data_IF_488943567077
#
_entry.id   IF_488943567077
#
_cell.length_a   1.000
_cell.length_b   1.000
_cell.length_c   1.000
_cell.angle_alpha   90.00
_cell.angle_beta   90.00
_cell.angle_gamma   90.00
#
_symmetry.space_group_name_H-M   'P 1'
#
loop_
_entity.id
_entity.type
_entity.pdbx_description
1 polymer ?
#
# COMPACT_ATOMS: atom_id res chain seq x y z
N UNK A 1 26.91 12.88 -74.81
CA UNK A 1 27.27 12.22 -76.15
C UNK A 1 25.54 10.94 -75.73
N UNK A 2 24.82 11.46 -76.63
CA UNK A 2 23.55 10.20 -76.60
C UNK A 2 24.12 9.20 -77.57
N UNK A 3 23.77 7.44 -77.21
CA UNK A 3 23.09 6.58 -77.73
C UNK A 3 23.52 4.88 -76.75
N UNK A 4 22.02 5.07 -76.80
CA UNK A 4 21.14 4.33 -77.34
C UNK A 4 20.29 2.47 -77.07
N UNK A 5 19.84 2.06 -77.21
CA UNK A 5 18.61 0.95 -77.47
C UNK A 5 19.15 0.00 -76.74
N UNK A 6 17.96 -0.60 -76.00
CA UNK A 6 16.78 -1.91 -76.17
C UNK A 6 17.79 -3.28 -76.38
N UNK A 7 17.67 -4.28 -75.70
CA UNK A 7 17.11 -5.42 -76.22
C UNK A 7 16.12 -5.71 -74.93
N UNK A 8 15.23 -6.50 -75.63
CA UNK A 8 13.75 -6.85 -74.84
C UNK A 8 14.57 -8.35 -75.13
N UNK A 9 13.77 -9.21 -74.00
CA UNK A 9 12.77 -10.77 -73.94
C UNK A 9 12.57 -11.35 -72.88
N UNK A 10 11.14 -11.21 -72.72
CA UNK A 10 10.39 -12.27 -71.91
C UNK A 10 10.61 -13.68 -71.44
N UNK A 11 11.12 -13.71 -70.43
CA UNK A 11 11.11 -15.13 -69.38
C UNK A 11 11.90 -15.01 -68.11
N UNK A 12 11.45 -15.14 -66.93
CA UNK A 12 10.26 -16.35 -67.03
C UNK A 12 9.60 -16.48 -66.04
N UNK A 13 8.19 -16.57 -66.13
CA UNK A 13 7.03 -16.88 -64.60
C UNK A 13 7.64 -17.75 -63.47
N UNK A 14 8.00 -17.07 -62.25
CA UNK A 14 7.31 -18.44 -60.81
C UNK A 14 7.28 -17.47 -59.75
N UNK A 15 6.57 -16.61 -59.50
CA UNK A 15 5.84 -16.64 -58.40
C UNK A 15 5.94 -18.23 -57.34
N UNK A 16 6.16 -18.25 -56.24
CA UNK A 16 5.56 -18.20 -54.88
C UNK A 16 6.01 -18.08 -53.98
N UNK A 17 5.03 -17.34 -53.53
CA UNK A 17 4.20 -17.42 -52.25
C UNK A 17 4.90 -18.24 -51.03
N UNK A 18 5.41 -16.96 -49.88
CA UNK A 18 6.01 -16.66 -48.37
C UNK A 18 5.58 -15.29 -48.35
N UNK A 19 4.39 -15.29 -48.17
CA UNK A 19 4.05 -14.48 -46.69
C UNK A 19 4.21 -14.07 -45.73
N UNK A 20 5.03 -13.55 -45.62
CA UNK A 20 5.80 -13.20 -43.83
C UNK A 20 4.72 -12.11 -43.51
N UNK A 21 3.71 -12.62 -42.80
CA UNK A 21 2.84 -12.49 -42.39
C UNK A 21 3.62 -12.07 -41.09
N UNK A 22 4.28 -10.88 -40.94
CA UNK A 22 4.31 -10.36 -39.50
C UNK A 22 2.51 -9.94 -38.84
N UNK A 23 2.63 -11.15 -37.96
CA UNK A 23 1.48 -10.65 -37.13
C UNK A 23 2.58 -9.99 -35.58
N UNK A 24 2.74 -8.88 -35.31
CA UNK A 24 3.34 -7.98 -34.67
C UNK A 24 2.46 -8.48 -33.15
N UNK A 25 2.85 -9.68 -32.05
CA UNK A 25 2.30 -9.81 -30.66
C UNK A 25 2.53 -8.73 -30.07
N UNK A 26 1.30 -8.09 -30.19
CA UNK A 26 0.77 -6.97 -28.88
C UNK A 26 0.69 -8.02 -27.93
N UNK A 27 1.97 -8.09 -26.90
CA UNK A 27 2.10 -8.63 -25.65
C UNK A 27 1.19 -7.36 -25.22
N UNK A 28 -0.02 -7.76 -24.79
CA UNK A 28 -0.85 -6.47 -23.61
C UNK A 28 -0.07 -7.34 -22.43
N UNK A 29 0.68 -6.26 -22.00
CA UNK A 29 0.87 -5.99 -20.66
C UNK A 29 -0.27 -5.87 -19.73
N UNK A 30 -0.65 -6.79 -19.26
CA UNK A 30 -1.52 -7.06 -18.29
C UNK A 30 -0.85 -6.92 -17.10
N UNK A 31 -0.16 -5.67 -16.76
CA UNK A 31 -0.05 -4.89 -15.16
C UNK A 31 -0.94 -5.48 -14.56
N UNK A 32 -0.71 -5.64 -13.42
CA UNK A 32 -1.91 -6.02 -12.24
C UNK A 32 -1.92 -4.24 -12.11
N UNK A 33 -3.24 -3.81 -12.07
CA UNK A 33 -2.80 -2.34 -11.00
C UNK A 33 -2.87 -2.12 -10.04
N UNK A 34 -1.29 -1.94 -9.72
CA UNK A 34 -1.15 -1.76 -7.49
C UNK A 34 -2.19 -0.51 -7.66
N UNK A 35 -3.20 -1.11 -6.73
CA UNK A 35 -4.23 0.28 -6.37
C UNK A 35 -3.68 2.01 -6.35
N UNK A 36 -3.70 2.84 -6.62
CA UNK A 36 -3.21 4.08 -6.26
C UNK A 36 -3.73 4.57 -5.29
N UNK A 37 -3.12 5.37 -4.02
CA UNK A 37 -3.18 5.88 -2.97
C UNK A 37 -4.71 6.29 -3.45
N UNK A 38 -4.66 7.05 -4.38
CA UNK A 38 -6.29 7.93 -4.68
C UNK A 38 -7.40 7.51 -4.72
N UNK A 39 -7.12 6.18 -4.94
CA UNK A 39 -8.57 4.70 -4.94
C UNK A 39 -8.18 4.14 -3.42
N UNK A 40 -7.55 5.19 -2.48
CA UNK A 40 -7.46 3.96 -1.10
C UNK A 40 -9.03 3.92 -0.27
N UNK A 41 -9.95 4.19 -0.53
CA UNK A 41 -11.43 4.51 -0.60
C UNK A 41 -12.09 3.98 -1.23
N UNK A 42 -11.72 3.81 -2.47
CA UNK A 42 -12.37 2.31 -3.13
C UNK A 42 -12.03 0.91 -2.73
N UNK A 43 -12.70 0.26 -1.99
CA UNK A 43 -12.36 -0.62 -1.63
C UNK A 43 -12.69 -2.18 -2.63
N UNK A 44 -13.50 -1.65 -3.41
CA UNK A 44 -14.00 -2.24 -4.54
C UNK A 44 -13.24 -2.74 -5.74
N UNK A 45 -11.91 -1.41 -5.39
CA UNK A 45 -10.84 -1.89 -6.57
C UNK A 45 -10.06 -2.70 -6.55
N UNK A 46 -9.36 -2.98 -4.96
CA UNK A 46 -8.99 -4.54 -4.81
C UNK A 46 -9.65 -5.32 -4.36
N UNK A 47 -10.95 -5.41 -3.71
CA UNK A 47 -11.45 -6.33 -3.26
C UNK A 47 -12.64 -6.87 -4.31
N UNK A 48 -12.58 -6.37 -5.60
CA UNK A 48 -13.72 -6.79 -5.98
C UNK A 48 -15.34 -6.79 -5.61
N UNK A 49 -15.56 -8.04 -5.55
CA UNK A 49 -16.69 -8.18 -5.36
C UNK A 49 -17.01 -8.62 -3.97
N UNK A 50 -15.63 -8.85 -2.89
CA UNK A 50 -16.02 -9.16 -1.95
C UNK A 50 -16.49 -8.45 -1.00
N UNK A 51 -17.71 -7.99 0.49
CA UNK A 51 -18.03 -7.26 0.98
C UNK A 51 -17.04 -7.12 2.45
N UNK A 52 -16.46 -6.18 1.73
CA UNK A 52 -15.55 -5.70 3.11
C UNK A 52 -15.76 -4.63 4.09
N UNK A 53 -17.14 -3.90 3.60
CA UNK A 53 -17.40 -3.13 4.66
C UNK A 53 -18.84 -3.79 4.91
N UNK A 54 -19.78 -2.87 6.65
CA UNK A 54 -21.02 -3.84 6.94
C UNK A 54 -21.47 -3.08 6.35
N UNK A 55 -23.07 -3.98 5.90
CA UNK A 55 -24.20 -4.00 5.23
C UNK A 55 -24.88 -2.63 5.71
N UNK A 56 -25.05 -1.77 4.95
CA UNK A 56 -25.31 -0.27 4.80
C UNK A 56 -24.38 1.00 5.34
N UNK A 57 -23.03 0.54 4.89
CA UNK A 57 -21.68 1.53 5.27
C UNK A 57 -21.96 2.53 3.89
N UNK A 58 -21.92 3.62 3.95
CA UNK A 58 -21.81 4.94 3.00
C UNK A 58 -21.00 4.54 2.15
N UNK A 59 -21.26 4.93 0.92
CA UNK A 59 -20.03 4.68 -0.34
C UNK A 59 -18.86 5.42 0.13
N UNK A 60 -17.81 5.00 0.12
CA UNK A 60 -16.54 5.08 0.36
C UNK A 60 -15.25 5.51 -0.81
N UNK A 61 -16.09 5.33 -2.09
CA UNK A 61 -15.23 5.51 -3.01
C UNK A 61 -14.53 7.18 -3.35
N UNK A 62 -13.37 7.18 -2.85
CA UNK A 62 -12.81 8.93 -3.27
C UNK A 62 -12.82 9.38 -1.86
N UNK A 63 -12.91 8.61 -1.12
CA UNK A 63 -12.41 9.39 1.11
C UNK A 63 -11.05 8.89 1.00
N UNK A 64 -10.57 9.85 1.69
CA UNK A 64 -9.27 9.59 2.54
C UNK A 64 -9.61 9.38 3.81
N UNK A 65 -8.09 9.08 4.33
CA UNK A 65 -8.41 8.98 5.90
C UNK A 65 -9.16 9.91 6.97
N UNK A 66 -9.39 11.21 6.40
CA UNK A 66 -9.44 12.16 7.19
C UNK A 66 -11.04 12.32 6.90
N UNK A 67 -11.48 11.78 5.55
CA UNK A 67 -13.05 11.59 5.13
C UNK A 67 -13.44 10.25 6.36
N UNK A 68 -12.90 9.62 6.84
CA UNK A 68 -13.34 8.02 7.20
C UNK A 68 -13.27 8.49 8.83
N UNK A 69 -12.32 9.07 9.48
CA UNK A 69 -12.08 9.89 10.75
C UNK A 69 -13.22 10.84 10.76
N UNK A 70 -14.19 11.10 10.28
CA UNK A 70 -15.06 12.50 10.49
C UNK A 70 -16.36 11.19 10.69
N UNK A 71 -16.27 10.45 10.88
CA UNK A 71 -17.60 9.03 11.48
C UNK A 71 -16.84 8.27 12.46
N UNK A 72 -15.30 7.92 12.20
CA UNK A 72 -15.07 6.69 12.73
C UNK A 72 -14.14 6.97 13.98
N UNK A 73 -14.73 7.67 15.08
CA UNK A 73 -13.68 8.37 16.19
C UNK A 73 -13.26 7.55 17.55
N UNK A 74 -12.18 7.89 17.67
CA UNK A 74 -11.31 7.05 18.91
C UNK A 74 -12.51 6.58 20.23
N UNK A 75 -12.72 5.30 20.56
CA UNK A 75 -13.15 5.59 21.93
C UNK A 75 -14.63 4.95 21.47
N UNK A 76 -14.84 5.31 20.14
CA UNK A 76 -16.30 5.08 20.27
C UNK A 76 -16.53 3.45 19.57
N UNK A 77 -17.70 2.75 19.25
CA UNK A 77 -18.08 1.49 19.14
C UNK A 77 -17.49 1.02 17.09
N UNK A 78 -16.96 2.54 16.54
CA UNK A 78 -16.90 2.76 15.27
C UNK A 78 -15.29 3.28 15.18
N UNK A 79 -14.40 3.15 15.73
CA UNK A 79 -13.20 3.02 15.83
C UNK A 79 -12.47 1.91 14.43
N UNK A 80 -11.84 2.85 13.86
CA UNK A 80 -11.17 1.57 12.52
C UNK A 80 -9.90 1.16 13.67
N UNK A 81 -9.45 1.37 14.98
CA UNK A 81 -7.78 0.51 15.39
C UNK A 81 -8.63 -0.70 15.40
N UNK A 82 -7.92 -1.49 15.22
CA UNK A 82 -8.05 -3.21 14.69
C UNK A 82 -9.36 -3.74 13.80
N UNK A 83 -10.47 -3.18 13.69
CA UNK A 83 -10.97 -3.25 12.59
C UNK A 83 -10.55 -3.13 11.26
N UNK A 84 -9.51 -2.16 10.63
CA UNK A 84 -9.10 -2.23 9.38
C UNK A 84 -7.55 -2.50 9.70
N UNK A 85 -6.38 -3.12 9.04
CA UNK A 85 -4.86 -3.26 9.10
C UNK A 85 -4.38 -2.22 8.65
N UNK A 86 -3.35 -1.51 9.63
CA UNK A 86 -2.98 -0.14 9.75
C UNK A 86 -2.10 0.48 8.43
N UNK A 87 -1.69 -1.08 7.31
CA UNK A 87 -1.22 -0.50 6.11
C UNK A 87 -2.37 -0.39 5.02
N UNK A 88 -3.80 -0.30 5.60
CA UNK A 88 -4.53 0.50 4.70
C UNK A 88 -4.85 1.75 5.54
N UNK A 89 -4.75 1.88 6.62
CA UNK A 89 -4.53 3.60 7.11
C UNK A 89 -3.99 4.31 6.94
N UNK A 90 -2.60 3.72 6.27
CA UNK A 90 -1.99 4.35 5.78
C UNK A 90 -2.02 5.23 4.33
N UNK A 91 -1.77 3.26 3.73
CA UNK A 91 -2.66 4.17 1.94
C UNK A 91 -3.89 5.15 1.85
N UNK A 92 -4.33 5.22 2.74
CA UNK A 92 -6.03 6.31 2.76
C UNK A 92 -5.16 7.56 3.63
N UNK A 93 -4.23 7.38 4.29
CA UNK A 93 -3.65 8.88 4.70
C UNK A 93 -2.71 9.14 3.41
N UNK A 94 -2.50 8.59 1.68
CA UNK A 94 -1.36 8.79 0.74
C UNK A 94 -0.38 7.99 0.75
N UNK A 95 0.19 7.27 2.01
CA UNK A 95 1.32 6.67 2.14
C UNK A 95 1.29 5.08 1.14
N UNK A 96 2.17 5.05 0.16
CA UNK A 96 2.87 4.10 -0.37
C UNK A 96 3.45 2.61 -0.02
N UNK A 97 3.24 1.82 -0.82
CA UNK A 97 4.63 0.50 -0.04
C UNK A 97 5.88 1.22 -0.08
N UNK A 98 6.12 1.89 -1.67
CA UNK A 98 7.39 2.53 -1.52
C UNK A 98 8.33 3.50 -1.04
N UNK A 99 7.34 4.18 0.24
CA UNK A 99 7.33 4.96 0.74
C UNK A 99 8.53 4.35 2.19
N UNK A 100 7.95 3.06 2.22
CA UNK A 100 8.21 2.42 3.23
C UNK A 100 9.68 1.29 2.77
N UNK A 101 9.33 0.71 1.56
CA UNK A 101 9.92 -0.84 1.22
C UNK A 101 10.64 0.12 0.02
N UNK A 102 10.76 1.17 -0.65
CA UNK A 102 11.83 1.45 -1.53
C UNK A 102 10.99 1.21 -3.23
N UNK A 103 11.34 1.82 -4.06
CA UNK A 103 11.00 1.55 -5.35
C UNK A 103 11.71 0.19 -5.69
N UNK A 104 12.19 -0.72 -5.10
CA UNK A 104 12.91 -1.93 -5.62
C UNK A 104 12.00 -2.92 -5.09
N UNK A 105 11.56 -3.72 -5.95
CA UNK A 105 10.56 -4.57 -5.93
C UNK A 105 11.72 -6.23 -5.28
N UNK A 106 11.60 -5.67 -3.67
CA UNK A 106 12.01 -6.54 -2.83
C UNK A 106 10.95 -7.66 -2.34
N UNK A 107 11.42 -8.98 -2.73
CA UNK A 107 10.93 -10.39 -2.53
C UNK A 107 11.25 -10.14 -0.90
N UNK A 108 10.45 -10.37 -0.06
CA UNK A 108 10.76 -10.12 1.46
C UNK A 108 11.83 -9.23 1.47
N UNK A 109 11.01 -7.89 2.12
CA UNK A 109 11.83 -6.47 2.46
C UNK A 109 12.61 -7.02 4.10
N UNK A 110 13.43 -6.10 4.39
CA UNK A 110 13.92 -6.39 5.62
C UNK A 110 12.85 -5.47 6.81
N UNK A 111 12.86 -5.69 7.92
CA UNK A 111 11.78 -5.37 9.33
C UNK A 111 11.69 -3.81 8.87
N UNK A 112 11.05 -3.25 9.17
CA UNK A 112 11.57 -1.54 9.12
C UNK A 112 11.55 -1.33 10.64
N UNK A 113 12.93 -0.49 10.16
CA UNK A 113 13.56 0.09 11.83
C UNK A 113 12.52 0.74 12.53
N UNK A 114 12.64 1.09 13.57
CA UNK A 114 12.04 2.86 14.56
C UNK A 114 12.35 3.72 13.62
N UNK A 115 13.77 4.10 13.59
CA UNK A 115 14.01 5.43 13.18
C UNK A 115 13.35 5.75 11.57
N UNK A 116 12.97 4.62 11.29
CA UNK A 116 11.88 4.86 9.25
C UNK A 116 10.63 5.43 9.84
N UNK A 117 10.03 4.56 11.31
CA UNK A 117 8.63 5.36 11.64
C UNK A 117 8.70 6.78 11.69
N UNK A 118 9.71 7.23 12.80
CA UNK A 118 9.79 8.67 13.25
C UNK A 118 10.51 9.72 11.97
N UNK A 119 10.61 8.85 10.49
CA UNK A 119 10.52 10.15 9.75
C UNK A 119 9.26 10.62 9.80
N UNK A 120 8.30 10.08 9.86
CA UNK A 120 6.93 10.71 9.67
C UNK A 120 5.94 11.41 11.08
N UNK A 121 6.69 10.20 12.21
CA UNK A 121 5.45 10.37 12.72
C UNK A 121 6.64 11.73 14.55
N UNK A 122 7.73 12.01 14.06
CA UNK A 122 8.67 12.38 15.00
C UNK A 122 9.37 11.77 15.73
N UNK A 123 10.15 12.32 16.92
CA UNK A 123 10.54 11.55 17.59
C UNK A 123 9.97 11.20 18.87
N UNK A 124 10.77 10.07 19.52
CA UNK A 124 9.66 9.79 20.67
C UNK A 124 9.42 10.06 22.10
N UNK A 125 9.82 11.21 22.01
CA UNK A 125 9.51 11.92 22.84
C UNK A 125 8.22 13.25 22.73
N UNK A 126 8.42 13.15 21.52
CA UNK A 126 6.91 14.11 21.20
C UNK A 126 5.64 13.18 21.07
N UNK A 127 5.86 12.13 20.37
CA UNK A 127 5.07 10.81 20.31
C UNK A 127 4.80 11.03 22.09
N UNK A 128 5.69 10.81 23.22
CA UNK A 128 5.12 10.03 24.44
C UNK A 128 4.18 11.36 24.70
N UNK A 129 4.61 12.67 24.55
CA UNK A 129 4.14 13.81 24.87
C UNK A 129 2.62 13.86 24.48
N UNK A 130 1.88 13.44 23.16
CA UNK A 130 0.83 13.18 22.63
C UNK A 130 0.14 12.12 23.27
N UNK A 131 1.11 11.43 23.78
CA UNK A 131 -0.01 10.54 24.46
C UNK A 131 0.14 10.32 26.14
N UNK A 132 0.45 11.27 26.37
CA UNK A 132 0.69 11.29 28.37
C UNK A 132 -0.54 11.16 29.02
N UNK A 133 -1.62 11.35 28.37
CA UNK A 133 -2.95 10.90 28.91
C UNK A 133 -3.70 9.51 29.00
N UNK A 134 -2.85 8.40 28.18
CA UNK A 134 -2.95 7.34 28.02
C UNK A 134 -2.87 6.19 29.28
N UNK A 135 -3.79 5.48 29.81
CA UNK A 135 -3.51 5.12 31.22
C UNK A 135 -3.61 3.36 30.32
N UNK A 136 -3.07 2.71 31.70
CA UNK A 136 -2.45 3.07 32.91
C UNK A 136 -1.12 3.56 33.11
N UNK A 137 -0.61 3.76 31.73
CA UNK A 137 0.57 4.40 31.62
C UNK A 137 1.17 5.04 29.88
N UNK A 138 1.92 5.41 30.08
CA UNK A 138 2.09 5.95 28.51
C UNK A 138 3.04 5.19 28.09
N UNK A 139 2.38 4.25 26.79
CA UNK A 139 2.97 3.23 26.24
C UNK A 139 4.13 4.15 25.11
N UNK A 140 4.14 5.15 24.77
CA UNK A 140 5.28 5.83 24.22
C UNK A 140 6.92 6.51 25.43
N UNK A 141 6.35 6.27 26.26
CA UNK A 141 7.40 6.87 27.30
C UNK A 141 7.47 5.83 28.31
N UNK A 142 7.72 4.80 28.24
CA UNK A 142 7.75 3.30 29.11
C UNK A 142 9.28 3.42 30.24
N UNK A 143 8.73 2.85 31.36
CA UNK A 143 10.11 3.13 32.51
C UNK A 143 11.29 1.63 31.58
N UNK A 144 11.15 0.78 30.61
CA UNK A 144 11.63 -0.33 30.56
C UNK A 144 12.66 0.45 29.43
N UNK A 145 12.50 1.56 28.67
CA UNK A 145 13.37 2.06 28.01
C UNK A 145 13.18 1.93 26.70
N UNK A 146 13.98 2.91 25.77
CA UNK A 146 13.62 2.97 24.61
C UNK A 146 13.48 1.14 23.50
N UNK A 147 14.18 0.00 24.14
CA UNK A 147 14.39 -1.04 23.47
C UNK A 147 12.92 -1.77 23.48
N UNK A 148 11.49 -1.36 24.38
CA UNK A 148 10.76 -1.64 24.80
C UNK A 148 9.53 -0.54 24.04
N UNK A 149 9.91 0.20 23.36
CA UNK A 149 9.48 1.31 22.34
C UNK A 149 9.26 1.20 21.13
N UNK A 150 10.06 0.46 20.16
CA UNK A 150 10.15 0.21 18.83
C UNK A 150 8.65 -0.10 18.36
N UNK A 151 8.71 0.62 17.45
CA UNK A 151 7.44 0.71 16.95
C UNK A 151 6.46 -0.73 16.12
N UNK A 152 7.26 -1.54 15.55
CA UNK A 152 6.66 -2.63 15.34
C UNK A 152 6.47 -3.76 16.19
N UNK A 153 6.78 -3.49 17.32
CA UNK A 153 6.29 -4.15 19.05
C UNK A 153 5.17 -4.50 18.86
N UNK A 154 4.33 -3.24 19.07
CA UNK A 154 2.87 -2.89 18.95
C UNK A 154 1.81 -3.09 17.68
N UNK A 155 2.17 -2.46 17.11
CA UNK A 155 1.70 -1.18 15.28
C UNK A 155 2.39 -2.47 14.57
N UNK A 156 1.33 -2.73 14.60
CA UNK A 156 1.84 -4.04 12.97
C UNK A 156 1.27 -3.68 11.64
N UNK A 157 2.32 -3.08 10.87
CA UNK A 157 1.18 -2.65 9.50
C UNK A 157 0.87 -3.79 8.79
N UNK A 158 1.39 -4.88 8.78
CA UNK A 158 1.22 -6.18 7.90
C UNK A 158 -0.15 -7.28 8.52
N UNK A 159 0.14 -7.31 9.90
CA UNK A 159 -1.20 -8.07 10.22
C UNK A 159 -1.43 -7.24 11.74
N UNK A 160 -2.21 -7.58 12.55
CA UNK A 160 -3.54 -6.78 13.37
C UNK A 160 -2.43 -6.41 14.53
N UNK A 161 -1.81 -5.41 14.69
CA UNK A 161 -1.86 -4.36 15.76
C UNK A 161 -2.31 -5.28 17.13
N UNK A 162 -0.97 -5.16 18.08
CA UNK A 162 -0.84 -6.03 19.45
C UNK A 162 -0.61 -4.93 20.53
N UNK A 163 -0.99 -5.67 21.66
CA UNK A 163 -0.45 -4.82 22.78
C UNK A 163 -0.16 -5.97 22.98
N UNK A 164 1.50 -5.43 22.78
CA UNK A 164 3.02 -6.07 23.21
C UNK A 164 3.12 -5.99 25.11
N UNK A 165 2.54 -4.66 25.51
CA UNK A 165 2.93 -4.70 27.26
C UNK A 165 1.87 -5.50 27.86
N UNK A 166 0.54 -6.43 27.40
CA UNK A 166 -0.01 -7.61 27.96
C UNK A 166 0.59 -8.60 27.68
N UNK A 167 1.82 -8.69 26.87
CA UNK A 167 2.71 -10.24 27.79
C UNK A 167 3.07 -10.51 28.95
N UNK A 168 3.04 -8.91 29.70
CA UNK A 168 3.69 -9.44 30.93
C UNK A 168 2.89 -8.22 31.76
N UNK A 169 1.78 -7.62 31.57
CA UNK A 169 1.04 -6.91 32.65
C UNK A 169 -0.36 -7.18 32.33
N UNK A 170 -1.16 -6.59 33.05
CA UNK A 170 -2.87 -6.34 32.67
C UNK A 170 -3.52 -5.49 32.02
N UNK A 171 -2.54 -4.99 31.06
CA UNK A 171 -2.56 -3.90 30.63
C UNK A 171 -3.98 -3.94 28.97
N UNK A 172 -4.74 -3.11 29.11
CA UNK A 172 -5.92 -3.01 27.66
C UNK A 172 -5.95 -2.28 27.07
N UNK A 173 -4.78 -1.59 26.52
CA UNK A 173 -4.05 -0.99 25.71
C UNK A 173 -5.40 -1.26 24.25
N UNK A 174 -5.67 -0.19 23.73
CA UNK A 174 -6.01 -0.71 21.79
C UNK A 174 -5.24 0.26 21.02
N UNK A 175 -4.65 -0.72 20.39
CA UNK A 175 -3.14 -0.23 19.58
C UNK A 175 -3.89 -0.05 18.22
N UNK A 176 -3.62 1.19 17.12
CA UNK A 176 -3.92 2.29 16.27
C UNK A 176 -3.30 -0.08 15.25
#
# INVERSE_FOLDING_TARGET
MLSVRHRNLLREMRLPLVSMIVFAVVAGFTGAVLGSPEDGGDCASCHQSEQVLPAGHPPTAGMDLDGCLACHVDGTPLTLHSAMPLSHQHMLAGITCADCHGEEDVVAPAPMTTEQCLVCHGPLEALGALTADVQPTNPHMTPHGPTFAECDLCHQVHEPSQNFCADCHDFEFVVP
#
